data_IF_483550376677
#
_entry.id   IF_483550376677
#
_cell.length_a   1.000
_cell.length_b   1.000
_cell.length_c   1.000
_cell.angle_alpha   90.00
_cell.angle_beta   90.00
_cell.angle_gamma   90.00
#
_symmetry.space_group_name_H-M   'P 1'
#
loop_
_entity.id
_entity.type
_entity.pdbx_description
1 polymer ?
#
# COMPACT_ATOMS: atom_id res chain seq x y z
N UNK A 1 5.80 21.73 -6.68
CA UNK A 1 3.89 22.13 -7.20
C UNK A 1 4.10 23.48 -8.22
N UNK A 2 3.47 22.95 -8.89
CA UNK A 2 2.65 24.46 -9.72
C UNK A 2 2.33 25.54 -9.25
N UNK A 3 2.72 26.89 -9.13
CA UNK A 3 2.26 27.81 -8.89
C UNK A 3 0.74 28.21 -8.37
N UNK A 4 -0.34 27.67 -9.11
CA UNK A 4 -1.66 27.43 -8.87
C UNK A 4 -1.82 26.80 -8.14
N UNK A 5 -1.54 25.42 -7.82
CA UNK A 5 -1.39 24.15 -7.71
C UNK A 5 -2.35 23.98 -6.53
N UNK A 6 -2.45 25.14 -5.38
CA UNK A 6 -3.30 24.58 -4.38
C UNK A 6 -4.67 25.47 -4.77
N UNK A 7 -4.86 26.68 -5.56
CA UNK A 7 -6.20 27.64 -5.80
C UNK A 7 -6.54 26.79 -6.63
N UNK A 8 -5.78 25.96 -7.52
CA UNK A 8 -6.87 24.79 -8.36
C UNK A 8 -7.71 23.97 -7.25
N UNK A 9 -6.94 23.50 -6.21
CA UNK A 9 -7.56 22.47 -5.31
C UNK A 9 -8.66 22.85 -4.44
N UNK A 10 -8.58 24.39 -4.20
CA UNK A 10 -9.42 25.23 -3.56
C UNK A 10 -10.73 25.37 -3.91
N UNK A 11 -10.75 25.83 -5.57
CA UNK A 11 -11.66 25.97 -6.89
C UNK A 11 -12.55 24.30 -6.45
N UNK A 12 -12.04 23.42 -6.69
CA UNK A 12 -12.31 21.90 -6.68
C UNK A 12 -13.14 21.93 -5.34
N UNK A 13 -12.81 22.37 -3.88
CA UNK A 13 -13.27 22.35 -2.66
C UNK A 13 -15.13 22.96 -2.96
N UNK A 14 -14.68 24.80 -3.60
CA UNK A 14 -15.71 25.18 -3.88
C UNK A 14 -16.93 25.03 -4.58
N UNK A 15 -16.12 24.29 -6.14
CA UNK A 15 -17.62 23.76 -6.82
C UNK A 15 -18.00 22.51 -6.32
N UNK A 16 -17.68 21.77 -5.61
CA UNK A 16 -17.96 20.46 -5.38
C UNK A 16 -18.34 20.33 -4.00
N UNK A 17 -19.18 21.25 -3.01
CA UNK A 17 -19.02 20.91 -1.58
C UNK A 17 -19.02 19.35 -1.27
N UNK A 18 -19.41 18.55 -1.84
CA UNK A 18 -19.16 17.06 -1.06
C UNK A 18 -17.96 16.44 -1.18
N UNK A 19 -17.03 16.95 -1.65
CA UNK A 19 -15.83 16.52 -1.65
C UNK A 19 -14.96 16.98 -0.45
N UNK A 20 -13.94 15.80 -0.13
CA UNK A 20 -13.76 15.72 1.04
C UNK A 20 -12.08 15.55 0.98
N UNK A 21 -11.48 15.32 -0.33
CA UNK A 21 -10.46 14.94 -0.43
C UNK A 21 -10.14 15.31 -2.25
N UNK A 22 -9.12 16.08 -2.31
CA UNK A 22 -8.45 16.44 -3.83
C UNK A 22 -7.27 16.11 -3.76
N UNK A 23 -6.87 14.80 -5.19
CA UNK A 23 -5.65 14.65 -5.73
C UNK A 23 -5.09 15.82 -6.70
N UNK A 24 -3.79 15.72 -6.56
CA UNK A 24 -2.68 16.49 -7.69
C UNK A 24 -2.73 15.94 -9.15
N UNK A 25 -3.18 16.70 -9.93
CA UNK A 25 -1.80 15.85 -11.05
C UNK A 25 -0.37 15.93 -11.09
N UNK A 26 0.05 14.57 -10.07
CA UNK A 26 1.36 14.51 -9.93
C UNK A 26 2.56 13.59 -11.24
N UNK A 27 3.10 14.54 -11.13
CA UNK A 27 4.82 14.17 -11.71
C UNK A 27 5.85 13.31 -11.34
N UNK A 28 6.27 12.71 -12.19
CA UNK A 28 7.48 11.96 -11.52
C UNK A 28 8.72 12.78 -12.36
N UNK A 29 9.62 13.60 -11.82
CA UNK A 29 10.80 14.46 -12.60
C UNK A 29 11.75 13.56 -12.52
N UNK A 30 12.68 13.36 -13.75
CA UNK A 30 14.00 12.70 -13.55
C UNK A 30 14.59 13.69 -14.16
N UNK A 31 15.89 13.44 -13.93
CA UNK A 31 16.93 14.11 -14.15
C UNK A 31 17.13 14.75 -15.68
N UNK A 32 16.21 13.38 -16.77
CA UNK A 32 16.27 13.62 -17.54
C UNK A 32 14.92 13.98 -18.84
N UNK A 33 13.81 13.57 -18.11
CA UNK A 33 12.68 13.34 -18.27
C UNK A 33 11.15 13.61 -17.10
N UNK A 34 10.00 13.88 -17.46
CA UNK A 34 9.20 13.87 -16.76
C UNK A 34 8.05 12.83 -17.00
N UNK A 35 7.61 12.07 -16.29
CA UNK A 35 6.23 11.17 -16.48
C UNK A 35 5.17 11.32 -15.59
N UNK A 36 3.67 11.42 -15.70
CA UNK A 36 2.45 11.40 -15.66
C UNK A 36 2.59 9.96 -14.12
N UNK A 37 1.88 10.27 -13.12
CA UNK A 37 1.67 8.97 -12.35
C UNK A 37 0.25 8.19 -12.85
N UNK A 38 0.69 6.92 -13.26
CA UNK A 38 -0.20 6.16 -14.35
C UNK A 38 -1.42 5.99 -13.43
N UNK A 39 -2.31 6.26 -13.27
CA UNK A 39 -3.54 6.58 -12.48
C UNK A 39 -4.62 6.70 -13.67
N UNK A 40 -5.36 5.97 -13.91
CA UNK A 40 -6.89 5.94 -14.63
C UNK A 40 -7.33 7.64 -13.99
N UNK A 41 -7.94 8.04 -15.29
CA UNK A 41 -8.65 9.69 -15.21
C UNK A 41 -10.26 9.16 -14.59
N UNK A 42 -10.36 9.49 -13.90
CA UNK A 42 -11.63 9.90 -13.04
C UNK A 42 -11.81 11.62 -12.70
N UNK A 43 -12.82 11.92 -12.26
CA UNK A 43 -13.44 13.28 -12.40
C UNK A 43 -14.19 13.10 -10.80
N UNK A 44 -14.75 12.05 -10.18
CA UNK A 44 -14.92 12.04 -8.93
C UNK A 44 -15.01 10.38 -8.58
N UNK A 45 -15.21 10.06 -7.46
CA UNK A 45 -15.07 8.95 -6.46
C UNK A 45 -15.58 9.06 -5.18
N UNK A 46 -16.46 8.23 -5.13
CA UNK A 46 -17.10 7.87 -3.51
C UNK A 46 -15.80 7.62 -2.59
N UNK A 47 -15.52 7.54 -1.44
CA UNK A 47 -14.47 7.55 -0.22
C UNK A 47 -14.31 5.95 -0.53
N UNK A 48 -15.29 4.98 -0.46
CA UNK A 48 -15.03 3.66 -0.60
C UNK A 48 -14.33 3.37 -1.71
N UNK A 49 -14.60 3.59 -3.14
CA UNK A 49 -13.98 3.22 -4.50
C UNK A 49 -12.14 4.11 -4.38
N UNK A 50 -12.69 5.51 -3.61
CA UNK A 50 -11.03 5.82 -3.94
C UNK A 50 -9.91 4.88 -2.55
N UNK A 51 -10.88 4.33 -1.47
CA UNK A 51 -9.60 3.45 -0.51
C UNK A 51 -9.03 2.31 -1.70
N UNK A 52 -10.46 1.15 -2.07
CA UNK A 52 -10.16 0.39 -2.88
C UNK A 52 -9.32 0.40 -4.40
N UNK A 53 -9.65 1.51 -4.70
CA UNK A 53 -8.28 1.78 -5.87
C UNK A 53 -6.68 2.32 -4.96
N UNK A 54 -6.53 2.93 -3.52
CA UNK A 54 -5.25 2.92 -3.35
C UNK A 54 -4.92 1.51 -2.63
N UNK A 55 -5.41 1.05 -2.31
CA UNK A 55 -4.73 -0.35 -1.81
C UNK A 55 -3.90 -1.12 -3.08
N UNK A 56 -3.76 -0.59 -4.36
CA UNK A 56 -3.10 -1.72 -4.93
C UNK A 56 -2.00 -0.60 -6.03
N UNK A 57 -2.91 1.27 -5.14
CA UNK A 57 -1.90 2.45 -6.02
C UNK A 57 -2.44 3.01 -7.01
N UNK A 58 -3.53 2.37 -7.70
CA UNK A 58 -4.55 2.96 -9.13
C UNK A 58 -4.04 4.57 -8.73
N UNK A 59 -4.60 4.43 -7.18
CA UNK A 59 -4.85 6.57 -6.99
C UNK A 59 -3.59 6.41 -6.41
N UNK A 60 -3.00 7.38 -6.50
CA UNK A 60 -1.62 8.30 -4.96
C UNK A 60 -2.17 8.56 -3.90
N UNK A 61 -0.88 9.08 -3.74
CA UNK A 61 -1.52 9.46 -1.96
C UNK A 61 -0.56 11.09 -1.82
N UNK A 62 -0.88 11.59 -3.26
CA UNK A 62 -0.53 13.30 -2.80
C UNK A 62 -1.69 13.70 -3.23
N UNK A 63 -2.38 14.30 -2.36
CA UNK A 63 -3.50 14.94 -1.95
C UNK A 63 -3.53 16.17 -0.78
N UNK A 64 -4.79 16.97 -0.93
CA UNK A 64 -4.83 17.87 0.30
C UNK A 64 -6.47 17.13 0.63
N UNK A 65 -6.79 16.95 1.86
CA UNK A 65 -7.96 16.84 2.83
C UNK A 65 -8.78 18.12 3.40
N UNK A 66 -9.86 17.55 3.86
CA UNK A 66 -10.54 18.61 4.93
C UNK A 66 -10.08 17.98 6.57
N UNK A 67 -9.51 19.15 7.25
CA UNK A 67 -8.92 18.94 8.36
C UNK A 67 -9.52 18.24 9.47
N UNK A 68 -11.00 18.19 9.38
CA UNK A 68 -11.75 17.25 10.17
C UNK A 68 -11.21 16.02 9.96
N UNK A 69 -11.06 15.25 8.74
CA UNK A 69 -10.74 13.94 8.47
C UNK A 69 -9.46 13.45 8.92
N UNK A 70 -8.60 14.96 8.96
CA UNK A 70 -7.15 14.69 9.48
C UNK A 70 -7.11 14.59 11.01
N UNK A 71 -7.52 15.26 11.52
CA UNK A 71 -8.22 15.64 12.82
C UNK A 71 -8.91 13.96 13.40
N UNK A 72 -9.54 13.47 13.21
CA UNK A 72 -9.97 12.13 13.47
C UNK A 72 -9.06 10.77 12.60
N UNK A 73 -8.25 10.85 11.51
CA UNK A 73 -7.14 10.45 11.40
C UNK A 73 -5.74 10.60 10.95
N UNK A 74 -4.86 11.18 12.08
CA UNK A 74 -3.91 11.93 12.30
C UNK A 74 -2.49 10.83 11.90
N UNK A 75 -1.71 11.21 11.54
CA UNK A 75 -0.51 9.83 10.82
C UNK A 75 -0.43 8.88 11.80
N UNK A 76 -0.31 7.98 10.91
CA UNK A 76 -0.06 6.88 11.95
C UNK A 76 1.41 6.28 12.10
N UNK A 77 1.87 6.03 13.31
CA UNK A 77 2.90 6.09 13.71
C UNK A 77 3.43 4.92 14.30
N UNK A 78 2.47 4.40 13.99
CA UNK A 78 2.74 2.54 14.31
C UNK A 78 4.29 1.66 13.99
N UNK A 79 5.09 2.26 13.21
CA UNK A 79 6.62 2.72 12.24
C UNK A 79 6.96 3.30 11.93
N UNK A 80 7.85 3.15 11.47
CA UNK A 80 9.09 4.50 11.21
C UNK A 80 8.63 4.34 9.27
N UNK A 81 8.32 3.28 8.74
CA UNK A 81 8.34 3.60 7.56
C UNK A 81 6.56 3.25 6.83
N UNK A 82 6.32 3.42 5.98
CA UNK A 82 4.98 2.66 5.48
C UNK A 82 3.55 2.61 6.13
N UNK A 83 3.40 3.70 7.11
CA UNK A 83 2.67 3.66 8.08
C UNK A 83 1.68 5.30 7.48
N UNK A 84 2.59 6.24 6.74
CA UNK A 84 1.88 7.21 6.26
C UNK A 84 0.40 6.87 5.35
N UNK A 85 1.07 5.64 4.28
CA UNK A 85 -0.17 5.02 3.59
C UNK A 85 -1.31 4.77 4.20
N UNK A 86 -1.24 4.13 5.50
CA UNK A 86 -2.59 4.07 6.09
C UNK A 86 -3.35 5.15 6.24
N UNK A 87 -2.31 6.52 6.86
CA UNK A 87 -3.42 7.41 6.83
C UNK A 87 -4.14 8.00 5.52
N UNK A 88 -3.17 8.04 4.61
CA UNK A 88 -4.14 8.48 3.22
C UNK A 88 -5.26 7.36 3.08
N UNK A 89 -5.02 6.28 3.13
CA UNK A 89 -6.53 5.33 3.27
C UNK A 89 -7.55 5.82 3.84
N UNK A 90 -7.10 6.31 5.06
CA UNK A 90 -8.21 5.88 6.21
C UNK A 90 -8.99 7.48 5.55
N UNK A 91 -8.22 8.83 5.02
CA UNK A 91 -8.53 9.82 4.94
C UNK A 91 -9.74 9.52 3.59
N UNK A 92 -9.13 8.84 2.19
CA UNK A 92 -9.88 8.34 1.54
C UNK A 92 -11.29 7.49 1.92
N UNK A 93 -10.95 6.51 3.03
CA UNK A 93 -12.33 5.96 3.12
C UNK A 93 -13.41 6.81 4.13
N UNK A 94 -12.95 8.04 4.51
CA UNK A 94 -13.76 8.49 5.41
C UNK A 94 -14.27 10.26 4.82
N UNK A 95 -13.82 10.06 3.28
CA UNK A 95 -14.23 11.12 2.54
C UNK A 95 -15.77 10.84 1.36
N UNK A 96 -16.59 11.68 2.10
CA UNK A 96 -17.42 11.41 1.05
C UNK A 96 -17.80 11.39 -0.44
N UNK A 97 -16.76 11.81 -1.03
CA UNK A 97 -16.37 12.55 -2.13
C UNK A 97 -14.39 12.85 -3.04
N UNK A 98 -14.30 12.23 -3.30
CA UNK A 98 -12.49 12.09 -3.97
C UNK A 98 -12.45 12.36 -5.36
N UNK A 99 -11.91 13.60 -5.55
CA UNK A 99 -11.95 14.12 -7.12
C UNK A 99 -10.31 14.11 -7.20
N UNK A 100 -9.91 14.61 -8.43
CA UNK A 100 -8.83 15.39 -9.08
C UNK A 100 -9.26 16.73 -9.55
N UNK A 101 -7.90 17.34 -9.21
CA UNK A 101 -7.66 19.01 -9.77
C UNK A 101 -6.45 18.55 -10.69
N UNK A 102 -7.00 20.08 -11.79
CA UNK A 102 -5.60 20.08 -12.29
C UNK A 102 -3.75 20.63 -11.58
N UNK A 103 -4.00 20.64 -10.74
CA UNK A 103 -3.01 21.53 -10.12
C UNK A 103 -1.55 19.90 -9.55
N UNK A 104 -0.85 20.77 -10.16
CA UNK A 104 0.56 19.77 -10.67
C UNK A 104 1.40 19.44 -9.18
N UNK A 105 1.52 18.35 -8.76
CA UNK A 105 3.00 17.81 -7.97
C UNK A 105 3.70 17.19 -8.51
N UNK A 106 5.06 17.74 -8.73
CA UNK A 106 6.28 17.75 -8.99
C UNK A 106 7.00 16.55 -8.01
N UNK A 107 7.00 15.14 -8.06
CA UNK A 107 7.77 14.41 -7.24
C UNK A 107 9.27 13.86 -7.86
N UNK A 108 9.90 14.43 -7.11
CA UNK A 108 11.46 14.54 -7.60
C UNK A 108 11.82 13.53 -7.00
N UNK A 109 12.28 12.23 -8.42
CA UNK A 109 12.66 11.02 -8.31
C UNK A 109 14.31 11.03 -8.34
N UNK A 110 14.82 10.34 -6.90
CA UNK A 110 16.50 10.09 -6.88
C UNK A 110 17.00 8.75 -6.23
N UNK A 111 18.19 8.51 -6.60
CA UNK A 111 18.68 7.69 -6.41
C UNK A 111 19.18 6.59 -4.94
N UNK A 112 18.89 8.17 -3.92
CA UNK A 112 19.06 8.17 -2.57
C UNK A 112 17.78 7.54 -1.70
N UNK A 113 16.71 7.41 -2.05
CA UNK A 113 15.60 7.22 -2.02
C UNK A 113 15.73 6.07 -0.71
N UNK A 114 15.36 5.91 0.63
CA UNK A 114 15.47 4.79 1.56
C UNK A 114 14.30 3.96 1.12
N UNK A 115 13.57 3.71 0.38
CA UNK A 115 12.70 2.81 -0.59
C UNK A 115 13.41 2.02 -1.55
N UNK A 116 14.80 2.51 -1.82
CA UNK A 116 15.58 1.80 -2.80
C UNK A 116 16.52 0.90 -1.95
N UNK A 117 16.95 1.34 -1.25
CA UNK A 117 18.13 0.36 -0.50
C UNK A 117 17.48 -0.84 0.59
N UNK A 118 18.00 -2.26 0.17
CA UNK A 118 17.48 -3.54 0.74
C UNK A 118 17.96 -2.81 2.23
N UNK A 119 16.85 -3.56 3.00
CA UNK A 119 16.59 -3.25 4.51
C UNK A 119 16.05 -3.77 5.45
N UNK A 120 15.98 -3.64 6.86
CA UNK A 120 15.01 -3.94 7.83
C UNK A 120 13.78 -3.29 7.60
N UNK A 121 13.67 -2.56 6.98
CA UNK A 121 12.62 -0.99 7.32
C UNK A 121 11.84 -1.88 6.55
N UNK A 122 11.92 -2.75 5.37
CA UNK A 122 10.89 -2.94 4.24
C UNK A 122 9.35 -3.75 4.58
N UNK A 123 10.28 -4.28 5.69
CA UNK A 123 9.48 -5.03 6.72
C UNK A 123 8.25 -4.33 7.61
N UNK A 124 8.54 -3.34 7.86
CA UNK A 124 7.41 -2.62 8.39
C UNK A 124 6.28 -2.19 7.78
N UNK A 125 6.42 -2.66 6.47
CA UNK A 125 4.75 -2.79 5.70
C UNK A 125 3.82 -3.33 6.79
N UNK A 126 4.54 -5.19 7.39
CA UNK A 126 3.85 -5.94 7.55
C UNK A 126 3.13 -5.45 9.11
N UNK A 127 3.82 -4.50 9.36
CA UNK A 127 2.96 -3.54 10.88
C UNK A 127 2.44 -2.28 10.34
N UNK A 128 2.59 -1.82 9.85
CA UNK A 128 1.66 -0.86 8.99
C UNK A 128 0.52 -1.69 8.76
N UNK A 129 0.42 -3.00 8.30
CA UNK A 129 -0.74 -3.40 7.78
C UNK A 129 -1.50 -3.95 9.36
N UNK A 130 -0.62 -4.47 9.93
CA UNK A 130 -1.64 -5.00 11.18
C UNK A 130 -2.19 -3.63 12.04
N UNK A 131 -1.16 -2.57 12.42
CA UNK A 131 -2.17 -1.21 12.58
C UNK A 131 -3.48 -0.51 11.82
N UNK A 132 -3.51 -1.19 10.79
CA UNK A 132 -4.64 -0.65 9.92
C UNK A 132 -5.43 -1.52 9.79
N UNK A 133 -5.40 -2.52 10.03
CA UNK A 133 -6.47 -4.15 10.44
C UNK A 133 -7.37 -3.49 11.66
N UNK A 134 -6.20 -3.30 12.92
CA UNK A 134 -7.00 -3.14 14.02
C UNK A 134 -7.50 -1.62 13.84
N UNK A 135 -7.29 -0.88 13.00
CA UNK A 135 -8.21 0.91 12.80
C UNK A 135 -9.53 -0.05 12.14
N UNK A 136 -9.63 -0.24 10.98
CA UNK A 136 -10.75 -0.56 10.38
C UNK A 136 -11.55 -1.43 11.33
N UNK A 137 -11.09 -2.25 11.93
CA UNK A 137 -12.14 -2.93 13.39
C UNK A 137 -12.44 -2.17 14.23
N UNK A 138 -11.60 -1.55 14.35
CA UNK A 138 -12.13 -0.77 15.65
C UNK A 138 -13.30 0.18 15.00
N UNK A 139 -12.99 0.93 14.13
CA UNK A 139 -14.25 1.72 13.25
C UNK A 139 -15.36 1.18 12.85
N UNK A 140 -15.57 -0.03 12.70
CA UNK A 140 -16.35 -1.04 12.50
C UNK A 140 -16.40 -0.76 11.22
N UNK A 141 -15.59 -0.95 10.28
CA UNK A 141 -15.57 -1.01 8.74
C UNK A 141 -16.79 -2.21 7.94
N UNK A 142 -16.96 -2.17 7.21
CA UNK A 142 -17.85 -3.17 6.28
C UNK A 142 -17.11 -4.39 6.33
N UNK A 143 -17.45 -5.46 6.36
CA UNK A 143 -17.19 -6.83 6.16
C UNK A 143 -16.57 -6.80 4.68
N UNK A 144 -16.93 -6.39 3.51
CA UNK A 144 -16.36 -6.39 2.34
C UNK A 144 -15.05 -5.55 2.27
N UNK A 145 -14.88 -4.43 3.03
CA UNK A 145 -13.35 -3.77 3.14
C UNK A 145 -12.41 -4.39 3.97
N UNK A 146 -12.95 -5.33 5.30
CA UNK A 146 -12.33 -6.17 6.25
C UNK A 146 -11.37 -7.35 4.96
N UNK A 147 -12.21 -7.61 4.24
CA UNK A 147 -11.86 -8.93 3.57
C UNK A 147 -10.82 -8.34 2.30
N UNK A 148 -10.79 -7.27 1.53
CA UNK A 148 -10.51 -6.56 0.71
C UNK A 148 -9.08 -6.18 1.44
N UNK A 149 -8.75 -5.63 2.67
CA UNK A 149 -7.94 -5.05 3.02
C UNK A 149 -6.74 -6.70 3.68
N UNK A 150 -7.25 -7.63 4.16
CA UNK A 150 -7.02 -9.18 4.50
C UNK A 150 -6.38 -9.68 2.92
N UNK A 151 -6.78 -9.47 2.10
CA UNK A 151 -6.67 -10.29 0.65
C UNK A 151 -4.53 -8.66 0.42
N UNK A 152 -4.85 -7.80 0.59
CA UNK A 152 -3.56 -6.80 0.46
C UNK A 152 -3.00 -7.30 1.38
N UNK A 153 -2.84 -7.47 2.84
CA UNK A 153 -2.11 -7.74 3.91
C UNK A 153 -1.65 -9.46 3.46
N UNK A 154 -2.12 -10.33 3.04
CA UNK A 154 -1.89 -11.91 2.57
C UNK A 154 -1.06 -11.76 1.66
N UNK A 155 -0.92 -10.85 0.47
CA UNK A 155 -0.12 -9.87 -0.40
C UNK A 155 0.90 -9.57 -0.45
N UNK A 156 1.33 -8.67 0.56
CA UNK A 156 2.58 -8.29 1.49
C UNK A 156 3.18 -9.32 2.32
N UNK A 157 2.21 -10.28 2.99
CA UNK A 157 3.48 -11.23 3.31
C UNK A 157 3.77 -11.87 2.11
N UNK A 158 3.39 -12.81 1.44
CA UNK A 158 4.24 -13.38 0.28
C UNK A 158 4.70 -12.60 -0.57
N UNK A 159 4.69 -11.17 -1.07
CA UNK A 159 5.39 -10.04 -1.34
C UNK A 159 7.06 -10.09 -0.54
N UNK A 160 6.94 -9.80 0.67
CA UNK A 160 7.72 -9.85 1.47
C UNK A 160 8.93 -11.20 1.57
N UNK A 161 8.75 -12.73 1.36
CA UNK A 161 8.46 -13.85 0.97
C UNK A 161 9.73 -13.73 -0.46
N UNK A 162 9.01 -13.03 -1.27
CA UNK A 162 9.59 -12.76 -2.39
C UNK A 162 11.37 -12.07 -2.58
N UNK A 163 10.75 -10.60 -1.50
CA UNK A 163 11.89 -9.81 -1.57
C UNK A 163 12.85 -10.35 -1.23
N UNK A 164 13.07 -11.30 0.22
CA UNK A 164 14.11 -11.74 1.17
C UNK A 164 14.48 -12.66 -0.03
N UNK A 165 13.88 -13.64 -1.09
CA UNK A 165 14.45 -14.58 -1.77
C UNK A 165 15.36 -13.89 -2.98
N UNK A 166 14.56 -12.66 -3.53
CA UNK A 166 15.63 -11.87 -4.23
C UNK A 166 16.90 -11.07 -3.78
N UNK A 167 17.07 -10.47 -2.47
CA UNK A 167 17.61 -9.81 -1.80
C UNK A 167 18.71 -10.93 -1.11
N UNK A 168 18.66 -11.62 -0.93
CA UNK A 168 19.29 -12.67 0.43
C UNK A 168 20.38 -12.30 -0.24
N UNK A 169 21.64 -12.33 -0.76
CA UNK A 169 22.62 -11.72 -0.73
C UNK A 169 23.13 -10.21 -0.15
N UNK A 170 21.99 -9.30 -0.74
CA UNK A 170 22.35 -8.15 -0.43
C UNK A 170 21.96 -7.74 1.55
N UNK A 171 20.95 -8.41 1.88
CA UNK A 171 20.74 -8.72 3.29
C UNK A 171 21.40 -9.49 4.35
N UNK A 172 21.64 -8.47 5.69
CA UNK A 172 22.87 -9.37 6.53
C UNK A 172 21.75 -10.85 6.97
N UNK A 173 22.78 -11.70 7.57
CA UNK A 173 21.84 -12.48 8.03
C UNK A 173 21.10 -12.08 9.43
N UNK A 174 21.30 -10.85 10.10
CA UNK A 174 20.55 -10.67 11.40
C UNK A 174 19.30 -10.15 10.76
N UNK A 175 18.99 -9.20 9.28
CA UNK A 175 18.23 -8.91 9.22
C UNK A 175 16.91 -9.86 8.01
N UNK A 176 17.70 -10.83 7.79
CA UNK A 176 17.23 -12.26 7.21
C UNK A 176 16.41 -13.02 8.44
N UNK A 177 16.91 -12.90 9.39
CA UNK A 177 16.47 -13.67 10.44
C UNK A 177 15.77 -12.65 11.20
N UNK A 178 15.25 -11.45 11.59
CA UNK A 178 14.25 -10.56 11.80
C UNK A 178 13.49 -10.59 10.91
N UNK A 179 13.44 -10.29 9.71
CA UNK A 179 12.33 -10.35 8.56
C UNK A 179 11.51 -11.37 8.47
N UNK A 180 12.27 -12.68 8.68
CA UNK A 180 11.44 -13.89 8.68
C UNK A 180 11.12 -14.12 9.96
N UNK A 181 10.90 -13.47 10.82
CA UNK A 181 10.35 -13.20 12.13
C UNK A 181 9.17 -12.52 12.10
N UNK A 182 9.23 -11.37 11.54
CA UNK A 182 7.97 -10.56 11.25
C UNK A 182 7.38 -11.28 10.17
N UNK A 183 7.46 -11.57 9.24
CA UNK A 183 6.72 -12.51 8.45
C UNK A 183 5.75 -13.80 8.89
N UNK A 184 6.47 -14.06 9.83
CA UNK A 184 5.84 -15.65 10.23
C UNK A 184 4.89 -14.84 11.38
N UNK A 185 5.22 -13.79 11.91
CA UNK A 185 4.30 -13.12 12.97
C UNK A 185 2.89 -12.73 11.97
N UNK A 186 3.06 -12.13 11.03
CA UNK A 186 1.74 -11.88 10.04
C UNK A 186 1.63 -12.61 9.56
N UNK A 187 1.87 -13.92 9.00
CA UNK A 187 1.54 -15.26 8.29
C UNK A 187 0.42 -15.55 9.33
N UNK A 188 0.63 -15.97 10.94
CA UNK A 188 -0.03 -16.47 12.08
C UNK A 188 -1.07 -15.46 12.04
N UNK A 189 -1.26 -14.12 11.73
CA UNK A 189 -2.73 -13.19 11.80
C UNK A 189 -3.24 -13.22 10.96
N UNK A 190 -3.48 -14.22 9.63
CA UNK A 190 -3.96 -13.68 8.36
C UNK A 190 -5.27 -14.84 8.81
N UNK A 191 -6.40 -14.24 8.37
CA UNK A 191 -8.04 -14.89 8.43
C UNK A 191 -7.80 -15.31 7.37
N UNK A 192 -7.45 -16.93 7.21
CA UNK A 192 -7.62 -17.45 5.96
C UNK A 192 -9.23 -17.18 5.09
N UNK A 193 -10.00 -17.64 6.13
CA UNK A 193 -11.27 -17.39 5.70
C UNK A 193 -12.02 -16.42 4.72
N UNK A 194 -11.36 -14.84 5.02
CA UNK A 194 -11.47 -13.88 4.02
C UNK A 194 -10.80 -14.00 2.90
N UNK A 195 -9.69 -15.10 2.64
CA UNK A 195 -8.58 -14.83 1.89
C UNK A 195 -9.91 -15.43 0.17
N UNK A 196 -9.68 -14.56 -0.87
CA UNK A 196 -9.84 -14.79 -1.98
C UNK A 196 -9.72 -16.40 -2.49
N UNK A 197 -10.72 -16.77 -3.17
CA UNK A 197 -10.29 -18.78 -3.17
C UNK A 197 -9.36 -18.86 -4.37
N UNK A 198 -9.15 -17.45 -5.10
CA UNK A 198 -7.97 -17.84 -5.38
C UNK A 198 -6.17 -18.03 -5.32
N UNK A 199 -6.20 -17.52 -4.15
CA UNK A 199 -5.13 -17.35 -3.59
C UNK A 199 -5.07 -18.53 -2.15
N UNK A 200 -6.41 -19.43 -2.26
CA UNK A 200 -6.27 -20.75 -1.06
C UNK A 200 -5.64 -21.42 -2.14
N UNK A 201 -5.75 -21.87 -3.62
CA UNK A 201 -5.49 -22.63 -4.04
C UNK A 201 -4.33 -22.57 -4.90
N UNK A 202 -3.64 -21.34 -4.89
CA UNK A 202 -2.88 -21.34 -6.35
C UNK A 202 -1.39 -21.13 -5.69
N UNK A 203 -0.44 -22.15 -6.14
CA UNK A 203 1.29 -22.05 -5.76
C UNK A 203 1.46 -21.37 -5.53
N UNK A 204 2.57 -21.02 -4.36
CA UNK A 204 2.87 -19.71 -4.41
C UNK A 204 2.39 -18.58 -3.61
N UNK A 205 0.69 -18.95 -3.30
CA UNK A 205 -0.07 -17.79 -2.74
C UNK A 205 -0.77 -18.70 -1.87
N UNK A 206 -0.75 -20.18 -1.71
CA UNK A 206 -1.81 -21.08 -0.90
C UNK A 206 -1.14 -20.54 0.79
N UNK A 207 -2.05 -20.21 1.70
CA UNK A 207 -1.38 -19.70 3.15
C UNK A 207 -0.87 -21.30 3.60
N UNK A 208 -1.39 -22.19 3.69
CA UNK A 208 -0.46 -23.53 4.54
C UNK A 208 -0.87 -23.09 5.75
N UNK A 209 -1.73 -22.95 6.37
CA UNK A 209 -1.81 -22.55 7.87
C UNK A 209 -1.23 -23.38 8.91
N UNK A 210 -1.48 -24.89 8.20
CA UNK A 210 -0.95 -26.04 8.97
C UNK A 210 0.24 -26.10 9.34
N UNK A 211 1.35 -25.58 8.39
CA UNK A 211 2.41 -25.69 9.04
C UNK A 211 3.69 -24.22 8.02
N UNK A 212 4.26 -23.33 9.03
CA UNK A 212 4.80 -22.57 8.54
C UNK A 212 6.10 -23.06 7.46
N UNK A 213 6.83 -24.03 8.27
CA UNK A 213 7.87 -25.01 7.17
C UNK A 213 7.65 -25.25 5.63
N UNK A 214 6.15 -25.66 5.65
CA UNK A 214 6.10 -25.69 4.25
C UNK A 214 5.19 -24.98 3.21
N UNK A 215 4.87 -23.63 4.19
CA UNK A 215 4.72 -22.38 3.52
C UNK A 215 6.21 -22.02 3.12
N UNK A 216 7.10 -22.11 3.81
CA UNK A 216 8.37 -21.60 3.42
C UNK A 216 8.69 -22.30 2.22
N UNK A 217 8.92 -23.51 2.28
CA UNK A 217 9.02 -24.50 0.90
C UNK A 217 8.74 -24.06 -0.27
N UNK A 218 7.14 -24.09 -0.09
CA UNK A 218 6.20 -24.09 -1.21
C UNK A 218 6.93 -22.44 -2.20
N UNK A 219 6.94 -21.59 -0.98
CA UNK A 219 7.05 -20.17 -1.53
C UNK A 219 8.72 -20.20 -2.29
N UNK A 220 9.90 -20.71 -1.55
CA UNK A 220 11.06 -21.11 -2.46
C UNK A 220 11.10 -21.95 -3.85
N UNK A 221 10.10 -22.72 -3.56
CA UNK A 221 10.18 -23.45 -4.93
C UNK A 221 9.46 -22.68 -5.84
N UNK A 222 8.33 -21.31 -5.95
CA UNK A 222 7.63 -20.62 -6.30
C UNK A 222 8.24 -20.15 -7.03
N UNK A 223 9.20 -19.31 -6.48
CA UNK A 223 9.97 -18.47 -6.68
C UNK A 223 11.54 -18.89 -7.24
N UNK A 224 11.57 -19.47 -7.12
CA UNK A 224 12.55 -20.65 -7.81
C UNK A 224 12.27 -20.96 -9.37
N UNK A 225 11.04 -21.67 -9.80
CA UNK A 225 10.26 -21.72 -10.55
C UNK A 225 10.11 -20.47 -11.68
N UNK A 226 9.78 -19.34 -10.76
CA UNK A 226 9.39 -18.36 -11.50
C UNK A 226 10.63 -17.14 -12.28
N UNK A 227 11.65 -17.78 -11.61
CA UNK A 227 13.35 -17.12 -11.56
C UNK A 227 13.42 -17.60 -13.04
N UNK A 228 13.17 -19.26 -13.40
CA UNK A 228 14.03 -19.95 -14.19
C UNK A 228 12.92 -19.87 -15.45
N UNK A 229 11.70 -19.15 -15.01
CA UNK A 229 10.94 -19.23 -16.16
C UNK A 229 11.28 -17.64 -17.24
N UNK A 230 11.88 -16.65 -16.00
CA UNK A 230 11.70 -15.57 -16.33
C UNK A 230 13.04 -15.22 -16.69
N UNK A 231 14.27 -16.41 -17.23
CA UNK A 231 15.48 -16.30 -17.70
C UNK A 231 15.13 -16.57 -19.35
N UNK A 232 14.28 -17.01 -19.53
CA UNK A 232 14.28 -17.18 -21.50
C UNK A 232 13.21 -15.87 -22.18
#
# INVERSE_FOLDING_TARGET
MSADCLEKAVDCYTQHPLTDSVLFDTRYVYPDREESYPMPKFEAMSGKEAFEASLTWKIHGVYIVKAEIHKDFPYDESCKAYSDDNTTRLHYLSSREVRTCEGRYYYLQHGESTTHKPGLQRFDYLKANMSMKQTLLKIGAEERILDLYENVRWLNVVGLMYYVFLNRKLLSKGDIKEGMRIIRWAWNSIEQERLEPRYKRKLGYMPMKWSWNAFVVQENVYFTLKALLNRR
#
